data_IF_120161744056
#
_entry.id   IF_120161744056
#
_cell.length_a   1.000
_cell.length_b   1.000
_cell.length_c   1.000
_cell.angle_alpha   90.00
_cell.angle_beta   90.00
_cell.angle_gamma   90.00
#
_symmetry.space_group_name_H-M   'P 1'
#
loop_
_entity.id
_entity.type
_entity.pdbx_description
1 polymer ?
#
# COMPACT_ATOMS: atom_id res chain seq x y z
N UNK A 1 -18.13 20.70 -14.81
CA UNK A 1 -17.35 21.54 -13.41
C UNK A 1 -16.21 21.94 -13.85
N UNK A 2 -15.80 23.36 -13.54
CA UNK A 2 -14.70 24.59 -13.91
C UNK A 2 -13.69 23.49 -13.52
N UNK A 3 -12.74 22.67 -14.54
CA UNK A 3 -11.72 21.87 -14.28
C UNK A 3 -10.09 23.12 -14.91
N UNK A 4 -8.83 23.07 -14.16
CA UNK A 4 -8.28 23.78 -15.48
C UNK A 4 -8.08 23.20 -16.68
N UNK A 5 -7.27 23.64 -17.68
CA UNK A 5 -6.79 22.76 -18.73
C UNK A 5 -6.26 21.69 -18.95
N UNK A 6 -6.05 20.84 -17.93
CA UNK A 6 -5.70 19.55 -17.30
C UNK A 6 -6.38 18.99 -16.89
N UNK A 7 -7.61 19.29 -16.48
CA UNK A 7 -9.14 18.43 -15.81
C UNK A 7 -9.10 18.14 -14.61
N UNK A 8 -7.51 19.21 -13.66
CA UNK A 8 -7.74 19.48 -12.51
C UNK A 8 -9.23 20.11 -11.51
N UNK A 9 -10.12 19.61 -10.96
CA UNK A 9 -11.03 20.52 -9.96
C UNK A 9 -10.60 21.27 -8.80
N UNK A 10 -10.76 22.36 -9.05
CA UNK A 10 -11.20 22.63 -6.97
C UNK A 10 -11.79 22.90 -6.16
N UNK A 11 -12.75 21.95 -6.58
CA UNK A 11 -13.47 21.17 -5.86
C UNK A 11 -13.21 19.97 -5.40
N UNK A 12 -13.14 19.63 -3.94
CA UNK A 12 -12.57 18.46 -3.62
C UNK A 12 -13.68 17.24 -4.00
N UNK A 13 -13.41 16.32 -3.84
CA UNK A 13 -14.10 14.75 -3.86
C UNK A 13 -14.89 14.80 -2.21
N UNK A 14 -15.78 13.87 -2.41
CA UNK A 14 -16.81 13.36 -1.03
C UNK A 14 -15.46 12.82 -0.14
N UNK A 15 -14.84 11.95 -0.64
CA UNK A 15 -13.68 11.28 -0.57
C UNK A 15 -12.69 12.07 -0.01
N UNK A 16 -12.32 13.38 -0.49
CA UNK A 16 -11.41 14.18 0.15
C UNK A 16 -11.69 14.85 1.00
N UNK A 17 -12.85 15.54 1.20
CA UNK A 17 -13.50 16.02 2.27
C UNK A 17 -13.18 15.71 3.44
N UNK A 18 -13.12 14.22 4.15
CA UNK A 18 -12.67 13.81 5.49
C UNK A 18 -12.01 13.89 5.30
N UNK A 19 -10.83 14.16 4.74
CA UNK A 19 -9.12 14.33 4.78
C UNK A 19 -8.71 16.03 5.21
N UNK A 20 -10.02 16.59 4.46
CA UNK A 20 -9.97 18.03 4.89
C UNK A 20 -10.17 17.94 6.00
N UNK A 21 -11.47 17.93 6.45
CA UNK A 21 -12.13 17.95 7.93
C UNK A 21 -11.44 17.21 9.38
N UNK A 22 -10.81 16.74 8.64
CA UNK A 22 -9.71 15.59 9.65
C UNK A 22 -8.07 16.59 9.80
N UNK A 23 -8.19 17.54 9.05
CA UNK A 23 -6.95 17.73 8.59
C UNK A 23 -6.08 18.80 10.44
N UNK A 24 -6.64 19.27 11.24
CA UNK A 24 -6.16 20.13 12.23
C UNK A 24 -6.44 19.45 13.33
N UNK A 25 -7.30 17.83 13.84
CA UNK A 25 -7.15 16.90 14.54
C UNK A 25 -5.73 15.97 13.95
N UNK A 26 -5.45 15.95 13.08
CA UNK A 26 -4.14 15.09 12.49
C UNK A 26 -3.15 15.51 12.79
N UNK A 27 -2.89 17.46 12.61
CA UNK A 27 -1.90 18.25 12.83
C UNK A 27 -1.52 17.91 14.26
N UNK A 28 -2.54 17.93 15.01
CA UNK A 28 -2.79 17.91 16.88
C UNK A 28 -1.78 16.92 17.15
N UNK A 29 -2.04 15.31 16.22
CA UNK A 29 -1.57 14.26 16.47
C UNK A 29 0.25 14.22 16.16
N UNK A 30 0.64 15.01 15.59
CA UNK A 30 1.78 15.28 14.88
C UNK A 30 1.62 14.75 12.93
N UNK A 31 0.63 14.92 12.01
CA UNK A 31 0.34 14.28 10.90
C UNK A 31 0.33 15.42 10.08
N UNK A 32 1.00 15.79 9.49
CA UNK A 32 0.42 16.91 8.44
C UNK A 32 0.41 16.50 7.11
N UNK A 33 -1.08 16.64 6.56
CA UNK A 33 -1.46 16.54 5.33
C UNK A 33 -0.86 17.76 4.60
N UNK A 34 -1.19 17.13 3.08
CA UNK A 34 -0.36 17.87 1.82
C UNK A 34 -1.43 18.95 1.55
N UNK A 35 -0.56 20.15 1.43
CA UNK A 35 -1.71 21.31 0.78
C UNK A 35 -3.05 21.39 0.54
N UNK A 36 -3.34 20.60 -0.33
CA UNK A 36 -4.49 20.69 -0.69
C UNK A 36 -5.41 19.96 0.13
N UNK A 37 -5.49 19.11 1.50
CA UNK A 37 -6.13 18.72 2.48
C UNK A 37 -6.03 20.13 3.21
N UNK A 38 -5.70 20.93 3.55
CA UNK A 38 -5.66 22.10 4.49
C UNK A 38 -7.32 23.15 4.60
N UNK A 39 -7.44 23.24 5.31
CA UNK A 39 -9.05 23.97 5.68
C UNK A 39 -9.01 25.25 4.55
N UNK A 40 -8.03 26.13 4.31
CA UNK A 40 -7.83 27.36 4.14
C UNK A 40 -7.48 27.20 3.15
N UNK A 41 -6.59 26.19 2.23
CA UNK A 41 -6.20 25.78 0.83
C UNK A 41 -7.04 26.37 -0.23
N UNK A 42 -5.85 27.26 -1.08
CA UNK A 42 -6.29 28.10 -2.29
C UNK A 42 -5.57 27.15 -3.49
N UNK A 43 -6.34 26.89 -4.24
CA UNK A 43 -5.53 26.07 -5.66
C UNK A 43 -4.36 27.13 -6.55
N UNK A 44 -3.07 26.60 -6.16
CA UNK A 44 -1.64 26.97 -6.48
C UNK A 44 -1.57 27.82 -8.07
N UNK A 45 -2.83 27.24 -8.88
CA UNK A 45 -2.77 27.90 -9.90
C UNK A 45 -3.85 28.88 -10.35
N UNK A 46 -4.44 29.25 -9.08
CA UNK A 46 -5.38 30.67 -9.44
C UNK A 46 -4.76 31.71 -9.69
N UNK A 47 -3.66 31.85 -9.37
CA UNK A 47 -2.81 33.20 -9.28
C UNK A 47 -1.90 32.96 -10.49
N UNK A 48 -2.50 32.07 -11.54
CA UNK A 48 -2.09 32.00 -12.96
C UNK A 48 -0.52 31.52 -12.82
N UNK A 49 0.31 31.38 -11.76
CA UNK A 49 1.56 31.34 -11.20
C UNK A 49 2.22 30.05 -11.53
N UNK A 50 1.76 28.91 -11.15
CA UNK A 50 2.44 27.40 -11.05
C UNK A 50 1.76 26.51 -12.25
N UNK A 51 2.03 25.79 -13.15
CA UNK A 51 2.83 24.50 -13.88
C UNK A 51 2.80 23.34 -13.20
N UNK A 52 2.48 22.21 -12.72
CA UNK A 52 2.92 21.09 -12.09
C UNK A 52 2.86 21.30 -10.51
N UNK A 53 1.66 21.68 -10.32
CA UNK A 53 1.60 21.86 -8.62
C UNK A 53 1.67 20.79 -7.92
N UNK A 54 2.24 20.42 -6.80
CA UNK A 54 1.56 18.97 -5.94
C UNK A 54 0.20 19.24 -5.68
N UNK A 55 -0.36 19.88 -5.56
CA UNK A 55 -2.03 20.18 -5.29
C UNK A 55 -3.02 20.28 -5.89
N UNK A 56 -2.32 19.90 -7.42
CA UNK A 56 -2.73 19.01 -8.19
C UNK A 56 -3.34 17.34 -8.53
N UNK A 57 -2.29 16.73 -7.22
CA UNK A 57 -2.80 15.59 -7.45
C UNK A 57 -3.62 14.88 -6.22
N UNK A 58 -4.36 14.59 -6.72
CA UNK A 58 -5.86 14.34 -5.72
C UNK A 58 -5.66 12.91 -5.77
N UNK A 59 -6.35 12.01 -4.52
CA UNK A 59 -6.30 10.82 -3.86
C UNK A 59 -7.24 10.05 -5.25
N UNK A 60 -6.85 9.18 -5.67
CA UNK A 60 -7.88 7.77 -6.34
C UNK A 60 -8.70 7.00 -5.92
N UNK A 61 -9.63 6.27 -6.46
CA UNK A 61 -10.31 5.42 -5.55
C UNK A 61 -11.37 6.08 -4.79
N UNK A 62 -11.51 4.97 -3.75
CA UNK A 62 -12.25 4.45 -2.52
C UNK A 62 -12.00 5.90 -1.02
N UNK A 63 -10.75 6.88 -1.62
CA UNK A 63 -10.41 7.81 -0.49
C UNK A 63 -9.91 7.47 0.21
N UNK A 64 -9.62 6.32 0.62
CA UNK A 64 -9.10 5.66 1.77
C UNK A 64 -7.77 5.79 2.45
N UNK A 65 -7.08 6.06 1.79
CA UNK A 65 -5.74 6.32 1.78
C UNK A 65 -4.92 7.51 1.08
N UNK A 66 -4.46 7.87 2.21
CA UNK A 66 -3.42 9.14 1.88
C UNK A 66 -2.17 9.45 2.33
N UNK A 67 -1.70 10.39 2.02
CA UNK A 67 0.21 10.55 3.22
C UNK A 67 0.31 11.65 3.72
N UNK A 68 0.85 12.07 4.64
CA UNK A 68 1.45 12.79 5.59
C UNK A 68 2.87 12.81 5.96
N UNK A 69 3.18 14.30 6.26
CA UNK A 69 4.63 14.27 6.96
C UNK A 69 4.24 14.17 8.42
N UNK A 70 4.73 12.80 9.14
CA UNK A 70 5.57 12.95 10.29
C UNK A 70 5.55 14.17 11.00
N UNK A 71 5.59 14.98 11.94
CA UNK A 71 6.12 16.03 12.47
C UNK A 71 7.55 15.82 13.56
N UNK A 72 7.22 14.82 14.27
CA UNK A 72 7.66 13.55 15.20
C UNK A 72 8.81 12.79 14.50
N UNK A 73 9.02 12.45 13.13
CA UNK A 73 10.20 11.02 13.01
C UNK A 73 10.89 12.00 11.46
N UNK A 74 10.39 13.46 10.94
CA UNK A 74 10.62 14.24 9.68
C UNK A 74 10.50 12.99 8.61
N UNK A 75 9.79 12.07 8.64
CA UNK A 75 9.65 11.44 7.63
C UNK A 75 7.68 11.28 6.88
N UNK A 76 7.57 11.18 5.37
CA UNK A 76 6.85 10.81 5.04
C UNK A 76 5.58 9.13 5.47
N UNK A 77 4.62 9.55 5.87
CA UNK A 77 4.14 8.19 6.64
C UNK A 77 2.60 8.16 5.48
N UNK A 78 1.96 6.91 5.25
CA UNK A 78 0.46 6.63 4.76
C UNK A 78 -0.40 6.03 5.72
N UNK A 79 -1.04 7.11 5.49
CA UNK A 79 -2.87 6.94 6.43
C UNK A 79 -3.62 6.03 5.61
N UNK A 80 -4.00 4.77 6.37
CA UNK A 80 -5.09 4.39 5.92
C UNK A 80 -6.48 4.50 7.08
N UNK A 81 -8.01 4.64 6.32
CA UNK A 81 -9.21 4.96 7.38
C UNK A 81 -9.58 3.12 6.91
N UNK A 82 -9.72 2.94 8.47
CA UNK A 82 -10.17 1.06 8.15
C UNK A 82 -11.62 1.30 8.68
N UNK A 83 -12.66 1.04 8.57
CA UNK A 83 -13.95 0.54 8.92
C UNK A 83 -14.43 -0.65 9.97
N UNK A 84 -13.88 -1.70 10.01
CA UNK A 84 -13.98 -2.53 10.99
C UNK A 84 -13.03 -4.08 10.88
N UNK A 85 -13.43 -4.69 9.88
CA UNK A 85 -13.22 -6.28 9.41
C UNK A 85 -11.66 -6.47 9.29
N UNK A 86 -11.08 -5.21 8.87
CA UNK A 86 -9.35 -5.31 8.88
C UNK A 86 -8.32 -5.39 10.15
N UNK A 87 -8.80 -4.55 10.85
CA UNK A 87 -8.77 -4.21 12.05
C UNK A 87 -8.35 -4.86 13.10
N UNK A 88 -9.19 -6.49 13.91
CA UNK A 88 -8.46 -7.57 14.00
C UNK A 88 -7.18 -8.29 13.53
N UNK A 89 -7.30 -8.36 11.81
CA UNK A 89 -6.26 -9.14 11.52
C UNK A 89 -4.58 -8.40 11.71
N UNK A 90 -5.22 -6.80 11.34
CA UNK A 90 -3.42 -6.17 11.69
C UNK A 90 -3.18 -6.12 13.41
N UNK A 91 -4.06 -5.80 14.38
CA UNK A 91 -3.68 -6.19 15.47
C UNK A 91 -2.77 -7.64 15.98
N UNK A 92 -3.32 -8.90 15.05
CA UNK A 92 -2.57 -10.25 15.45
C UNK A 92 -1.17 -9.93 14.79
N UNK A 93 -0.99 -9.31 13.57
CA UNK A 93 0.27 -9.19 13.47
C UNK A 93 0.92 -8.51 13.63
N UNK A 94 0.58 -7.29 14.58
CA UNK A 94 0.70 -6.27 14.95
C UNK A 94 1.66 -6.02 16.77
N UNK A 95 0.59 -7.00 17.06
CA UNK A 95 1.56 -7.34 18.35
C UNK A 95 2.53 -7.46 18.89
N UNK A 96 3.24 -7.05 19.39
CA UNK A 96 4.67 -6.81 19.99
C UNK A 96 5.15 -8.24 20.20
N UNK A 97 4.72 -9.74 20.16
CA UNK A 97 5.41 -10.73 20.27
C UNK A 97 5.14 -11.24 18.85
N UNK A 98 4.47 -10.57 17.98
CA UNK A 98 4.27 -11.14 16.66
C UNK A 98 4.89 -10.18 15.69
N UNK A 99 5.18 -9.44 15.95
CA UNK A 99 5.41 -8.28 14.99
C UNK A 99 7.17 -8.50 15.00
N UNK A 100 7.70 -8.73 16.45
CA UNK A 100 9.21 -8.49 16.62
C UNK A 100 9.81 -10.14 15.48
N UNK A 101 8.86 -11.44 15.13
CA UNK A 101 9.36 -12.21 14.40
C UNK A 101 9.90 -12.19 13.00
N UNK A 102 10.76 -12.87 12.55
CA UNK A 102 11.60 -12.52 11.71
C UNK A 102 11.21 -12.79 10.31
N UNK A 103 10.29 -13.79 10.28
CA UNK A 103 8.92 -14.13 9.02
C UNK A 103 8.21 -13.17 9.10
N UNK A 104 7.64 -11.81 9.99
CA UNK A 104 6.22 -11.40 10.02
C UNK A 104 6.63 -10.21 8.83
N UNK A 105 6.07 -9.92 7.59
CA UNK A 105 6.25 -9.60 6.31
C UNK A 105 4.52 -8.65 6.12
N UNK A 106 3.77 -9.24 7.07
CA UNK A 106 2.90 -8.12 6.95
C UNK A 106 3.26 -6.37 7.25
N UNK A 107 2.13 -5.82 6.77
CA UNK A 107 3.04 -4.50 6.72
C UNK A 107 2.70 -3.63 8.21
N UNK A 108 3.66 -3.18 8.66
CA UNK A 108 3.66 -2.64 10.15
C UNK A 108 2.71 -1.34 10.50
N UNK A 109 2.24 -1.62 11.20
CA UNK A 109 1.08 -0.41 11.99
C UNK A 109 2.12 0.35 12.88
N UNK A 110 2.36 1.94 12.66
CA UNK A 110 3.38 2.82 13.35
C UNK A 110 2.69 3.47 14.38
N UNK A 111 1.21 3.54 14.48
CA UNK A 111 0.13 4.20 15.49
C UNK A 111 -1.38 4.05 14.81
N UNK A 112 -2.04 4.17 15.68
CA UNK A 112 -3.72 3.85 15.34
C UNK A 112 -4.36 4.75 16.31
N UNK A 113 -4.63 5.85 15.23
CA UNK A 113 -5.67 6.77 15.45
C UNK A 113 -7.34 6.59 15.53
N UNK A 114 -7.49 7.03 16.90
CA UNK A 114 -9.01 6.35 17.11
C UNK A 114 -9.55 7.93 16.61
N UNK A 115 -10.75 8.00 15.77
CA UNK A 115 -11.85 9.11 15.65
C UNK A 115 -12.46 9.47 16.54
N UNK A 116 -12.85 10.05 17.97
CA UNK A 116 -13.86 10.02 19.11
C UNK A 116 -15.39 10.60 18.56
N UNK A 117 -15.26 11.16 17.62
CA UNK A 117 -16.78 11.58 16.92
C UNK A 117 -17.20 10.54 16.31
N UNK A 118 -16.57 9.57 15.30
CA UNK A 118 -16.73 9.04 14.16
C UNK A 118 -17.94 8.05 14.21
N UNK A 119 -19.33 8.36 14.11
CA UNK A 119 -20.45 7.09 14.39
C UNK A 119 -20.18 6.19 13.35
N UNK A 120 -19.13 5.69 12.50
CA UNK A 120 -19.08 4.22 11.79
C UNK A 120 -17.94 4.00 12.73
N UNK A 121 -16.95 4.51 14.01
CA UNK A 121 -16.09 4.03 14.28
C UNK A 121 -15.08 3.60 13.92
N UNK A 122 -14.59 4.22 12.71
CA UNK A 122 -13.74 3.98 11.81
C UNK A 122 -12.37 4.76 12.90
N UNK A 123 -11.13 4.05 12.04
CA UNK A 123 -9.55 4.22 13.05
C UNK A 123 -8.80 4.49 11.88
N UNK A 124 -7.71 5.52 11.79
CA UNK A 124 -7.03 5.67 10.96
C UNK A 124 -5.71 5.19 11.31
N UNK A 125 -5.35 4.10 10.51
CA UNK A 125 -3.70 3.71 10.89
C UNK A 125 -2.64 4.44 10.09
N UNK A 126 -1.57 4.36 10.87
CA UNK A 126 -0.37 4.84 10.58
C UNK A 126 0.34 3.82 10.01
N UNK A 127 1.18 4.00 8.61
CA UNK A 127 2.22 2.73 8.04
C UNK A 127 3.24 3.79 7.46
N UNK A 128 4.49 2.53 7.27
CA UNK A 128 5.92 3.07 6.41
C UNK A 128 5.12 3.59 5.16
N UNK A 129 5.90 4.28 4.51
CA UNK A 129 5.07 5.17 2.96
C UNK A 129 6.61 3.80 2.28
N UNK A 130 5.70 3.06 1.61
CA UNK A 130 6.37 1.93 0.81
C UNK A 130 6.05 2.58 -0.52
N UNK A 131 6.69 1.04 -1.39
CA UNK A 131 6.84 1.34 -2.57
C UNK A 131 6.53 0.12 -3.40
N UNK A 132 5.26 -0.36 -4.93
CA UNK A 132 5.34 -1.37 -5.57
C UNK A 132 6.91 -1.94 -5.57
N UNK A 133 6.87 -3.28 -5.03
CA UNK A 133 8.06 -4.15 -5.20
C UNK A 133 8.77 -4.12 -6.22
N UNK A 134 8.24 -4.12 -7.41
CA UNK A 134 8.28 -4.57 -9.07
C UNK A 134 9.20 -2.77 -9.40
N UNK A 135 9.23 -1.84 -8.98
CA UNK A 135 9.74 -0.72 -9.24
C UNK A 135 10.29 0.11 -7.92
N UNK A 136 11.46 0.80 -8.65
CA UNK A 136 12.46 0.38 -9.20
C UNK A 136 12.56 -1.37 -10.19
N UNK A 137 12.72 -1.50 -11.12
CA UNK A 137 12.93 -2.82 -11.79
C UNK A 137 14.20 -3.82 -11.09
N UNK A 138 13.75 -4.87 -10.79
CA UNK A 138 14.85 -5.78 -10.18
C UNK A 138 15.94 -6.05 -11.53
N UNK A 139 17.31 -5.88 -10.96
CA UNK A 139 18.07 -5.79 -11.51
C UNK A 139 19.55 -7.22 -11.78
N UNK A 140 18.89 -7.86 -11.15
CA UNK A 140 19.88 -9.26 -10.74
C UNK A 140 18.71 -10.78 -10.43
N UNK A 141 19.05 -11.61 -10.71
CA UNK A 141 18.61 -13.44 -10.29
C UNK A 141 18.29 -13.58 -8.40
N UNK A 142 19.37 -12.54 -8.33
CA UNK A 142 19.86 -12.82 -6.54
C UNK A 142 18.76 -11.59 -6.30
N UNK A 143 18.70 -11.20 -6.76
CA UNK A 143 17.70 -9.88 -5.87
C UNK A 143 16.03 -10.91 -6.23
N UNK A 144 15.70 -11.22 -7.25
CA UNK A 144 14.19 -12.04 -7.87
C UNK A 144 13.89 -13.22 -6.54
N UNK A 145 15.35 -14.06 -6.12
CA UNK A 145 15.45 -14.92 -5.18
C UNK A 145 14.96 -14.63 -4.06
N UNK A 146 15.63 -13.19 -3.61
CA UNK A 146 15.60 -12.57 -2.28
C UNK A 146 14.59 -12.31 -2.07
N UNK A 147 13.56 -11.79 -2.86
CA UNK A 147 11.88 -11.24 -3.23
C UNK A 147 10.83 -12.56 -2.86
N UNK A 148 11.02 -13.95 -3.42
CA UNK A 148 10.80 -14.91 -3.58
C UNK A 148 10.82 -15.39 -2.31
N UNK A 149 12.00 -15.53 -1.58
CA UNK A 149 12.23 -16.13 -0.79
C UNK A 149 11.41 -15.23 0.46
N UNK A 150 11.50 -13.97 1.00
CA UNK A 150 10.86 -12.94 1.70
C UNK A 150 9.50 -13.07 1.80
N UNK A 151 8.86 -12.97 0.29
CA UNK A 151 7.33 -13.73 0.11
C UNK A 151 6.38 -14.64 0.60
N UNK A 152 7.41 -15.65 0.07
CA UNK A 152 7.01 -17.30 0.29
C UNK A 152 7.21 -17.69 2.18
N UNK A 153 8.16 -17.11 2.70
CA UNK A 153 8.37 -17.00 3.99
C UNK A 153 7.03 -16.32 4.62
N UNK A 154 6.86 -15.15 4.17
CA UNK A 154 5.80 -14.00 4.69
C UNK A 154 4.53 -14.29 4.71
N UNK A 155 4.21 -15.20 3.76
CA UNK A 155 2.75 -15.57 3.39
C UNK A 155 2.86 -17.31 3.41
N UNK A 156 3.54 -18.05 4.25
CA UNK A 156 3.44 -19.27 5.44
C UNK A 156 3.46 -18.45 6.58
N UNK A 157 4.06 -17.38 7.28
CA UNK A 157 3.97 -17.06 8.34
C UNK A 157 2.76 -16.44 8.77
N UNK A 158 2.19 -15.79 7.82
CA UNK A 158 0.39 -15.28 7.73
C UNK A 158 -0.69 -16.60 7.88
N UNK A 159 -0.31 -17.87 7.22
CA UNK A 159 -0.95 -18.85 7.28
C UNK A 159 -0.75 -19.68 8.76
N UNK A 160 0.30 -19.90 8.71
CA UNK A 160 0.73 -20.12 10.35
C UNK A 160 -0.27 -19.66 11.40
N UNK A 161 -0.57 -18.03 11.39
CA UNK A 161 -1.37 -17.24 12.35
C UNK A 161 -2.56 -17.54 11.97
N UNK A 162 -3.30 -18.67 11.06
CA UNK A 162 -4.75 -18.88 10.60
C UNK A 162 -5.35 -18.12 9.93
N UNK A 163 -4.95 -17.08 9.44
CA UNK A 163 -4.98 -16.16 8.35
C UNK A 163 -4.54 -16.52 6.78
N UNK A 164 -6.06 -16.30 6.26
CA UNK A 164 -5.44 -16.22 4.71
C UNK A 164 -5.80 -14.53 4.26
N UNK A 165 -4.91 -14.62 3.43
CA UNK A 165 -4.86 -13.26 3.27
C UNK A 165 -5.81 -12.81 1.63
N UNK A 166 -5.96 -13.46 0.68
CA UNK A 166 -7.11 -14.07 -0.48
C UNK A 166 -7.12 -13.03 -1.21
N UNK A 167 -5.82 -11.63 -1.30
CA UNK A 167 -5.59 -10.86 -2.15
C UNK A 167 -4.35 -10.61 -2.76
N UNK A 168 -3.32 -11.84 -2.59
CA UNK A 168 -1.74 -11.50 -2.25
C UNK A 168 -1.15 -11.43 -3.68
N UNK A 169 -1.60 -10.50 -4.45
CA UNK A 169 -1.45 -9.82 -5.76
C UNK A 169 -0.53 -8.84 -5.77
N UNK A 170 0.44 -8.77 -7.09
CA UNK A 170 1.55 -7.56 -7.00
C UNK A 170 1.18 -6.49 -6.61
N UNK A 171 -0.03 -5.84 -6.65
CA UNK A 171 -0.22 -4.62 -6.03
C UNK A 171 -0.43 -4.37 -4.39
N UNK A 172 -1.00 -5.42 -4.06
CA UNK A 172 -0.59 -5.81 -2.37
C UNK A 172 0.87 -6.04 -2.04
N UNK A 173 1.99 -6.01 -2.63
CA UNK A 173 3.22 -6.36 -2.54
C UNK A 173 3.60 -5.29 -2.09
N UNK A 174 4.43 -4.31 -1.40
CA UNK A 174 4.83 -3.53 -1.29
C UNK A 174 6.65 -3.52 -0.59
N UNK A 175 7.77 -2.44 -0.81
CA UNK A 175 9.16 -2.87 -0.37
C UNK A 175 9.21 -1.24 0.62
N UNK A 176 9.86 -1.63 1.03
CA UNK A 176 10.99 -0.08 1.88
C UNK A 176 12.16 0.70 0.80
N UNK A 177 11.30 1.13 0.36
CA UNK A 177 12.07 1.75 -0.67
C UNK A 177 12.94 3.33 0.05
N UNK A 178 13.25 3.38 1.21
CA UNK A 178 13.88 4.53 1.72
C UNK A 178 15.18 4.62 1.25
N UNK A 179 15.71 3.98 1.45
CA UNK A 179 17.20 3.54 0.52
C UNK A 179 17.62 3.79 -0.54
N UNK A 180 16.28 3.10 -1.48
CA UNK A 180 16.85 2.76 -2.84
C UNK A 180 16.27 4.01 -3.54
N UNK A 181 15.22 4.91 -2.92
CA UNK A 181 15.11 6.08 -3.73
C UNK A 181 14.79 7.20 -2.39
N UNK A 182 15.41 7.99 -2.31
CA UNK A 182 16.11 8.51 -0.61
C UNK A 182 15.34 10.07 -0.76
N UNK A 183 15.46 10.70 -2.28
CA UNK A 183 14.77 11.79 -2.42
C UNK A 183 13.02 11.41 -1.99
N UNK A 184 12.67 10.43 -2.15
CA UNK A 184 10.96 9.99 -2.06
C UNK A 184 10.46 9.74 -3.73
N UNK A 185 9.01 9.47 -3.51
CA UNK A 185 8.30 10.14 -4.76
C UNK A 185 6.99 9.98 -4.05
N UNK A 186 6.16 10.75 -5.15
CA UNK A 186 4.79 11.17 -4.51
C UNK A 186 3.32 9.93 -4.73
N UNK A 187 2.67 9.72 -3.78
CA UNK A 187 1.80 8.49 -3.33
C UNK A 187 0.95 8.33 -4.78
N UNK A 188 0.18 9.42 -5.16
CA UNK A 188 -0.75 9.27 -5.77
C UNK A 188 -0.24 9.57 -7.38
N UNK A 189 0.99 9.35 -7.97
CA UNK A 189 1.65 9.42 -9.30
C UNK A 189 3.30 8.86 -8.37
N UNK A 190 3.04 7.45 -8.48
CA UNK A 190 4.39 6.87 -7.98
C UNK A 190 5.42 7.13 -9.18
N UNK A 191 5.46 7.71 -10.10
CA UNK A 191 6.53 8.14 -11.29
C UNK A 191 7.09 9.26 -10.93
N UNK A 192 7.08 10.03 -10.52
CA UNK A 192 7.41 11.54 -10.10
C UNK A 192 7.93 11.35 -8.70
N UNK A 193 9.02 12.27 -8.69
CA UNK A 193 9.45 12.69 -7.48
C UNK A 193 8.59 13.75 -6.33
N UNK A 194 9.16 13.25 -5.10
CA UNK A 194 8.05 13.75 -4.05
C UNK A 194 8.04 15.74 -4.07
N UNK A 195 8.47 16.20 -4.82
CA UNK A 195 8.38 17.45 -5.20
C UNK A 195 7.42 17.49 -6.36
N UNK A 196 7.01 16.79 -7.25
CA UNK A 196 6.11 16.63 -8.41
C UNK A 196 6.43 17.56 -9.58
N UNK A 197 8.37 17.82 -10.00
CA UNK A 197 8.83 18.29 -10.79
C UNK A 197 9.75 17.89 -11.64
N UNK A 198 9.72 16.34 -11.75
CA UNK A 198 10.64 15.67 -12.06
C UNK A 198 10.44 14.32 -11.51
N UNK A 199 10.91 13.06 -12.87
CA UNK A 199 10.88 11.59 -12.47
C UNK A 199 12.16 11.55 -11.03
N UNK A 200 11.28 10.17 -10.06
CA UNK A 200 11.99 10.11 -9.54
C UNK A 200 13.38 9.32 -9.52
N UNK A 201 14.10 9.60 -8.53
CA UNK A 201 15.71 9.06 -8.57
C UNK A 201 15.96 8.15 -7.96
N UNK A 202 16.03 6.65 -8.44
CA UNK A 202 16.73 5.12 -7.55
C UNK A 202 18.05 5.23 -7.71
N UNK A 203 18.48 4.54 -6.41
CA UNK A 203 20.07 4.24 -6.55
C UNK A 203 19.82 2.59 -6.74
N UNK A 204 21.38 2.22 -7.59
CA UNK A 204 20.95 0.94 -7.67
C UNK A 204 20.24 -0.34 -6.61
N UNK A 205 19.28 -0.95 -7.28
CA UNK A 205 18.58 -2.38 -5.99
C UNK A 205 20.13 -3.08 -5.28
N UNK A 206 21.35 -3.48 -6.10
CA UNK A 206 22.63 -4.05 -5.01
C UNK A 206 23.28 -2.67 -4.31
N UNK A 207 23.23 -1.63 -4.81
CA UNK A 207 23.65 -0.81 -3.52
C UNK A 207 22.82 -0.54 -2.48
N UNK A 208 22.00 -1.23 -2.07
CA UNK A 208 21.03 -1.16 -0.73
C UNK A 208 20.74 -2.33 -0.51
N UNK A 209 20.82 -3.30 -0.69
CA UNK A 209 20.70 -5.01 -0.29
C UNK A 209 20.99 -5.50 1.08
N UNK A 210 20.20 -5.31 1.92
CA UNK A 210 18.78 -6.32 1.74
C UNK A 210 17.84 -4.97 1.19
N UNK A 211 15.98 -5.33 0.68
CA UNK A 211 15.46 -5.05 0.70
C UNK A 211 14.31 -5.30 1.17
N UNK A 212 13.13 -4.98 2.21
CA UNK A 212 12.05 -5.67 2.73
C UNK A 212 11.14 -5.75 1.98
N UNK A 213 10.47 -6.83 1.86
CA UNK A 213 8.71 -6.70 1.24
C UNK A 213 7.67 -7.06 2.38
N UNK A 214 6.70 -6.21 1.83
CA UNK A 214 5.35 -6.39 2.76
C UNK A 214 4.15 -6.74 2.03
N UNK A 215 3.61 -7.64 2.60
CA UNK A 215 2.11 -7.58 2.26
C UNK A 215 1.42 -6.56 3.03
N UNK A 216 0.50 -5.88 1.99
CA UNK A 216 -0.52 -4.86 2.78
C UNK A 216 -1.65 -4.97 2.01
N UNK A 217 -2.84 -4.62 3.21
CA UNK A 217 -4.37 -4.47 2.32
C UNK A 217 -4.95 -5.82 2.93
N UNK A 218 -5.50 -6.03 4.41
CA UNK A 218 -6.01 -6.74 4.74
C UNK A 218 -7.92 -7.17 4.69
N UNK A 219 -8.17 -6.61 3.89
CA UNK A 219 -9.48 -6.43 3.59
C UNK A 219 -10.36 -7.48 3.24
N UNK A 220 -9.48 -8.62 2.75
CA UNK A 220 -10.44 -9.43 2.01
C UNK A 220 -10.16 -10.60 2.62
N UNK A 221 -8.83 -10.54 3.77
CA UNK A 221 -8.61 -11.25 4.69
C UNK A 221 -9.41 -12.16 5.40
N UNK A 222 -9.45 -13.14 5.75
CA UNK A 222 -10.23 -14.10 6.68
C UNK A 222 -9.08 -15.06 7.91
N UNK A 223 -9.63 -15.11 9.14
CA UNK A 223 -9.20 -16.12 10.13
C UNK A 223 -10.03 -17.00 9.72
N UNK A 224 -9.10 -18.35 9.28
CA UNK A 224 -9.63 -19.37 9.07
C UNK A 224 -9.82 -20.63 10.10
N UNK A 225 -10.38 -21.51 9.86
CA UNK A 225 -10.77 -22.47 10.71
C UNK A 225 -9.94 -23.78 10.10
N UNK A 226 -8.65 -24.24 10.75
CA UNK A 226 -7.94 -25.30 10.20
C UNK A 226 -8.68 -26.94 9.99
N UNK A 227 -9.14 -26.96 10.45
CA UNK A 227 -10.50 -28.36 10.45
C UNK A 227 -10.63 -28.27 9.13
N UNK A 228 -11.42 -27.46 8.93
CA UNK A 228 -11.94 -26.88 7.60
C UNK A 228 -11.70 -25.86 7.02
N UNK A 229 -10.66 -25.73 5.80
CA UNK A 229 -10.46 -24.33 5.58
C UNK A 229 -11.16 -23.96 4.18
N UNK A 230 -12.32 -23.70 5.00
CA UNK A 230 -13.74 -22.97 3.68
C UNK A 230 -13.76 -21.99 3.93
N UNK A 231 -13.71 -20.97 2.56
CA UNK A 231 -14.03 -19.43 2.55
C UNK A 231 -14.72 -19.17 1.88
N UNK A 232 -15.76 -17.90 1.84
CA UNK A 232 -16.76 -17.85 0.44
C UNK A 232 -16.74 -16.52 0.32
N UNK A 233 -17.25 -16.18 -0.28
CA UNK A 233 -17.08 -14.60 -0.97
C UNK A 233 -15.91 -14.30 -1.77
N UNK A 234 -15.58 -13.32 -2.13
CA UNK A 234 -15.25 -12.16 -2.94
C UNK A 234 -14.02 -12.53 -3.38
N UNK A 235 -13.31 -12.99 -4.32
CA UNK A 235 -11.60 -13.05 -4.47
C UNK A 235 -11.27 -11.82 -4.64
N UNK A 236 -9.73 -11.47 -4.52
CA UNK A 236 -8.89 -10.37 -4.83
C UNK A 236 -8.84 -10.06 -6.21
N UNK A 237 -7.68 -9.28 -6.65
CA UNK A 237 -8.01 -8.56 -8.01
C UNK A 237 -7.53 -9.58 -8.63
N UNK A 238 -7.06 -10.90 -8.62
CA UNK A 238 -6.16 -11.62 -9.78
C UNK A 238 -7.59 -12.46 -10.27
N UNK A 239 -8.02 -12.23 -11.68
CA UNK A 239 -9.13 -13.15 -11.90
C UNK A 239 -8.88 -14.09 -12.60
N UNK A 240 -7.89 -14.74 -12.82
CA UNK A 240 -7.26 -15.81 -13.18
C UNK A 240 -7.57 -16.72 -12.38
N UNK A 241 -8.22 -16.62 -10.90
CA UNK A 241 -8.13 -18.01 -10.05
C UNK A 241 -9.58 -18.50 -10.51
N UNK A 242 -9.71 -19.72 -10.71
CA UNK A 242 -11.01 -20.74 -10.68
C UNK A 242 -12.44 -20.56 -9.93
N UNK A 243 -11.59 -19.82 -8.75
CA UNK A 243 -12.52 -19.53 -7.88
C UNK A 243 -13.15 -18.19 -8.29
N UNK A 244 -13.24 -17.37 -8.97
CA UNK A 244 -13.55 -15.86 -9.24
C UNK A 244 -14.90 -16.54 -10.41
N UNK A 245 -14.75 -17.54 -11.04
CA UNK A 245 -15.61 -17.94 -11.87
C UNK A 245 -16.95 -18.66 -10.83
N UNK A 246 -16.81 -18.94 -9.66
CA UNK A 246 -17.70 -19.65 -8.78
C UNK A 246 -17.82 -19.02 -7.63
N UNK A 247 -18.29 -17.73 -7.48
CA UNK A 247 -18.22 -16.72 -6.10
C UNK A 247 -18.94 -17.64 -4.98
N UNK A 248 -20.00 -18.65 -5.42
CA UNK A 248 -21.20 -19.13 -4.14
C UNK A 248 -20.48 -20.27 -4.08
N UNK A 249 -19.20 -21.09 -4.36
CA UNK A 249 -18.81 -22.11 -3.86
C UNK A 249 -17.66 -22.25 -3.11
N UNK A 250 -17.89 -22.14 -1.60
CA UNK A 250 -16.37 -22.41 -1.04
C UNK A 250 -15.33 -22.81 -1.48
N UNK A 251 -13.99 -22.43 -1.10
CA UNK A 251 -12.52 -22.76 -1.85
C UNK A 251 -12.02 -22.85 -0.53
N UNK A 252 -10.74 -23.54 -0.55
CA UNK A 252 -9.91 -23.38 -0.22
C UNK A 252 -8.37 -21.96 0.11
N UNK A 253 -8.92 -21.35 0.59
CA UNK A 253 -8.47 -19.82 1.01
C UNK A 253 -6.66 -19.53 0.95
N UNK A 254 -5.90 -20.61 1.79
CA UNK A 254 -4.28 -20.98 1.53
C UNK A 254 -4.11 -21.34 -0.11
N UNK A 255 -4.99 -22.03 -0.58
CA UNK A 255 -4.44 -22.30 -1.41
C UNK A 255 -4.78 -21.43 -2.84
N UNK A 256 -5.90 -20.15 -2.55
CA UNK A 256 -5.88 -19.20 -3.41
C UNK A 256 -4.83 -18.62 -3.24
N UNK A 257 -4.11 -18.46 -2.28
CA UNK A 257 -3.09 -17.16 -1.52
C UNK A 257 -1.62 -17.43 -2.69
N UNK A 258 -1.71 -18.92 -2.59
CA UNK A 258 -1.11 -19.98 -3.22
C UNK A 258 -0.71 -19.29 -4.49
N UNK A 259 -1.94 -19.53 -5.44
CA UNK A 259 -2.24 -19.31 -6.91
C UNK A 259 -1.99 -17.96 -6.64
N UNK A 260 -2.00 -17.22 -6.25
CA UNK A 260 -2.55 -15.13 -6.47
C UNK A 260 -0.73 -15.32 -6.50
N UNK A 261 -0.02 -16.01 -5.66
CA UNK A 261 1.41 -15.09 -5.10
C UNK A 261 2.39 -16.22 -5.87
N UNK A 262 1.56 -17.29 -6.73
CA UNK A 262 2.51 -17.77 -8.07
C UNK A 262 2.06 -17.41 -9.09
N UNK A 263 1.18 -16.57 -9.16
CA UNK A 263 1.17 -15.70 -10.36
C UNK A 263 1.68 -14.59 -10.76
N UNK A 264 1.89 -13.57 -9.33
CA UNK A 264 2.78 -12.37 -8.94
C UNK A 264 4.44 -12.90 -9.72
N UNK A 265 4.87 -14.42 -9.01
CA UNK A 265 5.95 -14.72 -9.60
C UNK A 265 6.57 -15.03 -11.24
N UNK A 266 5.12 -15.60 -11.66
CA UNK A 266 5.03 -15.99 -13.13
C UNK A 266 4.60 -15.05 -14.00
N UNK A 267 4.44 -13.62 -13.61
CA UNK A 267 4.08 -11.98 -14.62
C UNK A 267 5.48 -11.47 -14.49
N UNK A 268 5.37 -11.05 -12.69
CA UNK A 268 6.31 -10.20 -12.74
C UNK A 268 8.25 -10.62 -12.78
N UNK A 269 8.93 -11.98 -12.24
CA UNK A 269 9.54 -12.24 -12.33
C UNK A 269 10.16 -13.39 -13.45
N UNK A 270 9.42 -13.99 -14.02
CA UNK A 270 10.03 -14.65 -14.89
C UNK A 270 9.86 -13.73 -16.25
N UNK A 271 9.00 -12.72 -16.82
CA UNK A 271 9.20 -11.67 -17.70
C UNK A 271 10.73 -10.59 -17.39
N UNK A 272 11.01 -10.53 -16.58
CA UNK A 272 11.79 -9.59 -15.88
C UNK A 272 13.45 -10.94 -16.23
N UNK A 273 12.98 -11.86 -15.67
CA UNK A 273 13.99 -12.93 -15.98
C UNK A 273 14.68 -13.23 -16.89
N UNK A 274 13.64 -13.37 -17.94
CA UNK A 274 14.07 -13.48 -19.54
C UNK A 274 14.50 -12.17 -19.74
N UNK A 275 14.16 -11.43 -19.37
CA UNK A 275 14.62 -10.17 -20.50
C UNK A 275 16.16 -10.27 -19.45
N UNK A 276 16.20 -10.80 -18.31
CA UNK A 276 17.87 -10.48 -17.82
C UNK A 276 18.51 -11.53 -17.97
N UNK A 277 17.99 -12.61 -18.77
CA UNK A 277 19.09 -13.86 -19.11
C UNK A 277 19.11 -13.73 -20.98
N UNK A 278 18.69 -12.81 -21.06
CA UNK A 278 18.20 -12.69 -23.13
C UNK A 278 19.76 -11.77 -23.47
N UNK A 279 20.23 -11.71 -22.44
CA UNK A 279 22.04 -10.77 -23.28
C UNK A 279 23.05 -11.98 -23.21
N UNK A 280 23.31 -12.71 -24.45
CA UNK A 280 24.09 -13.15 -25.06
C UNK A 280 24.42 -12.77 -26.36
#
# INVERSE_FOLDING_TARGET
>A
MPTNKYGVSEELTSYEIFWRDTYHFLCERGYKLRPRYHPDWVPSWKPGREVDAEDWQCIHGRGAVNDAFSLKTQAKVVLKVIESDELPILRIFNAPSVRSLPNNRTVPILETIHLEHDPEKRVIIVMPFLRWFFDPPFETLHQILDACQQLLSGLAFIHEHHVAHRDACYLNILMDSSRLIPKGFHLNDPWIAADVKSSYKARSRSSVHPINYYYIDFELSVIVNDEEPLAYGRVGLDRSVPEWATPDKPYNPYKLDIYQLGNVFRKEFTEVGFSLLSFT
#
